data_IF_235309122844
#
_entry.id   IF_235309122844
#
_cell.length_a   1.000
_cell.length_b   1.000
_cell.length_c   1.000
_cell.angle_alpha   90.00
_cell.angle_beta   90.00
_cell.angle_gamma   90.00
#
_symmetry.space_group_name_H-M   'P 1'
#
loop_
_entity.id
_entity.type
_entity.pdbx_description
1 polymer ?
#
# COMPACT_ATOMS: atom_id res chain seq x y z
N UNK A 1 14.40 -5.41 21.98
CA UNK A 1 14.05 -4.77 20.40
C UNK A 1 14.18 -3.26 20.00
N UNK A 2 15.08 -2.74 18.75
CA UNK A 2 14.88 -1.70 18.65
C UNK A 2 14.00 -1.16 17.77
N UNK A 3 13.31 -0.32 17.87
CA UNK A 3 11.76 -0.38 17.10
C UNK A 3 12.59 0.12 15.43
N UNK A 4 11.81 0.28 14.55
CA UNK A 4 12.14 0.66 13.26
C UNK A 4 11.68 1.76 12.60
N UNK A 5 12.80 2.63 12.49
CA UNK A 5 11.97 3.63 12.05
C UNK A 5 12.61 5.15 13.30
N UNK A 6 12.65 4.71 13.89
CA UNK A 6 13.16 5.40 15.51
C UNK A 6 13.77 7.00 15.25
N UNK A 7 14.96 6.46 14.33
CA UNK A 7 15.87 7.59 13.88
C UNK A 7 16.02 7.86 12.25
N UNK A 8 15.53 9.17 11.61
CA UNK A 8 15.87 9.07 10.50
C UNK A 8 14.47 9.95 9.55
N UNK A 9 14.42 10.37 8.43
CA UNK A 9 13.40 10.30 7.51
C UNK A 9 12.90 8.96 6.98
N UNK A 10 12.73 7.81 7.28
CA UNK A 10 11.81 6.75 7.00
C UNK A 10 10.46 6.89 7.78
N UNK A 11 9.56 6.14 7.13
CA UNK A 11 8.38 6.53 7.44
C UNK A 11 7.84 5.32 7.43
N UNK A 12 6.99 4.52 7.54
CA UNK A 12 6.89 2.74 7.83
C UNK A 12 5.52 2.35 7.74
N UNK A 13 5.11 1.71 6.79
CA UNK A 13 3.65 1.30 6.48
C UNK A 13 3.84 -0.55 6.89
N UNK A 14 3.17 -0.89 7.53
CA UNK A 14 2.95 -2.67 7.56
C UNK A 14 1.39 -3.17 7.59
N UNK A 15 1.24 -3.99 6.76
CA UNK A 15 -0.07 -4.30 6.40
C UNK A 15 0.03 -6.41 6.34
N UNK A 16 -1.14 -6.73 7.36
CA UNK A 16 -0.91 -8.17 7.81
C UNK A 16 -2.07 -8.64 6.15
N UNK A 17 -1.20 -9.77 5.79
CA UNK A 17 -1.81 -10.29 4.78
C UNK A 17 -2.51 -11.22 4.75
N UNK A 18 -2.44 -12.31 6.00
CA UNK A 18 -2.72 -13.88 5.94
C UNK A 18 -2.29 -14.20 7.26
N UNK A 19 -2.97 -15.30 7.32
CA UNK A 19 -2.28 -15.76 9.01
C UNK A 19 -3.37 -16.50 10.06
N UNK A 20 -3.20 -17.16 10.40
CA UNK A 20 -4.47 -17.95 11.70
C UNK A 20 -3.82 -16.84 13.16
N UNK A 21 -2.97 -16.33 13.37
CA UNK A 21 -2.89 -15.49 14.26
C UNK A 21 -2.73 -13.51 14.29
N UNK A 22 -2.43 -13.21 15.19
CA UNK A 22 -2.69 -11.72 15.16
C UNK A 22 -1.37 -11.02 15.35
N UNK A 23 -1.16 -9.62 14.85
CA UNK A 23 0.31 -9.09 14.32
C UNK A 23 0.23 -8.19 15.88
N UNK A 24 0.96 -7.88 16.75
CA UNK A 24 0.64 -6.78 17.82
C UNK A 24 1.53 -6.32 17.30
N UNK A 25 1.27 -4.63 17.39
CA UNK A 25 1.96 -3.55 16.48
C UNK A 25 1.77 -2.47 17.44
N UNK A 26 3.26 -1.98 17.78
CA UNK A 26 2.99 -0.77 18.80
C UNK A 26 3.93 0.68 17.76
N UNK A 27 3.28 2.02 17.49
CA UNK A 27 3.17 2.82 16.75
C UNK A 27 3.35 4.29 17.93
N UNK A 28 4.60 5.24 18.34
CA UNK A 28 4.63 5.81 19.20
C UNK A 28 3.75 5.88 20.22
N UNK A 29 4.02 4.30 21.05
CA UNK A 29 3.82 4.12 22.20
C UNK A 29 2.27 3.50 22.35
N UNK A 30 1.38 3.87 21.05
CA UNK A 30 0.24 3.40 20.61
C UNK A 30 0.16 1.48 20.26
N UNK A 31 -0.31 1.00 21.33
CA UNK A 31 -0.77 -0.59 20.90
C UNK A 31 -1.17 -1.01 20.25
N UNK A 32 -1.67 -1.76 19.24
CA UNK A 32 -2.98 -2.80 18.95
C UNK A 32 -2.86 -3.98 18.09
N UNK A 33 -3.65 -4.96 18.73
CA UNK A 33 -4.13 -6.02 17.42
C UNK A 33 -4.48 -6.33 16.39
N UNK A 34 -3.35 -6.46 15.35
CA UNK A 34 -3.77 -6.57 13.64
C UNK A 34 -4.35 -8.02 13.60
N UNK A 35 -5.46 -8.29 13.24
CA UNK A 35 -6.14 -9.55 12.56
C UNK A 35 -5.86 -9.52 10.80
N UNK A 36 -5.91 -10.29 10.10
CA UNK A 36 -5.78 -9.74 7.86
C UNK A 36 -6.59 -8.82 7.96
N UNK A 37 -6.07 -8.24 6.81
CA UNK A 37 -6.28 -6.77 6.83
C UNK A 37 -6.36 -5.55 7.38
N UNK A 38 -5.45 -5.75 8.66
CA UNK A 38 -5.14 -5.10 9.66
C UNK A 38 -3.72 -4.02 8.86
N UNK A 39 -3.57 -2.72 9.28
CA UNK A 39 -2.54 -1.93 9.06
C UNK A 39 -1.87 -1.10 9.54
N UNK A 40 -0.89 -0.90 10.15
CA UNK A 40 -0.43 0.33 10.67
C UNK A 40 0.55 1.63 9.77
N UNK A 41 0.45 3.00 10.25
CA UNK A 41 1.61 3.96 9.55
C UNK A 41 2.04 4.19 10.63
N UNK A 42 3.40 4.50 10.43
CA UNK A 42 4.55 5.14 11.39
C UNK A 42 5.05 6.10 10.89
N UNK A 43 4.91 7.18 10.64
CA UNK A 43 5.72 9.02 10.05
C UNK A 43 6.69 8.57 10.62
N UNK A 44 7.78 9.42 9.65
CA UNK A 44 9.19 9.21 10.17
C UNK A 44 9.58 9.98 11.76
N UNK A 45 10.32 9.32 12.09
CA UNK A 45 11.02 9.59 13.42
C UNK A 45 10.12 8.99 15.16
N UNK A 46 9.34 7.98 13.77
CA UNK A 46 8.66 7.82 15.36
C UNK A 46 8.74 5.87 14.81
N UNK A 47 9.19 5.16 16.14
CA UNK A 47 9.34 4.01 15.92
C UNK A 47 8.31 3.08 15.82
N UNK A 48 8.44 2.00 14.65
CA UNK A 48 7.40 0.88 14.87
C UNK A 48 8.13 -0.45 15.65
N UNK A 49 7.42 -1.41 16.47
CA UNK A 49 7.75 -2.31 16.52
C UNK A 49 6.77 -3.45 16.74
N UNK A 50 6.76 -4.46 16.00
CA UNK A 50 6.04 -5.74 16.00
C UNK A 50 6.08 -7.22 16.51
N UNK A 51 5.25 -7.58 16.89
CA UNK A 51 5.49 -9.13 17.43
C UNK A 51 4.43 -10.34 17.24
N UNK A 52 4.08 -11.21 16.59
CA UNK A 52 3.79 -12.07 16.53
C UNK A 52 3.24 -12.59 17.81
N UNK A 53 2.21 -12.88 17.79
CA UNK A 53 1.22 -13.17 19.15
C UNK A 53 0.93 -14.18 19.41
N UNK A 54 1.23 -15.38 18.53
CA UNK A 54 0.84 -16.52 18.73
C UNK A 54 2.06 -17.65 17.90
N UNK A 55 1.67 -18.39 17.70
CA UNK A 55 2.97 -19.42 17.56
C UNK A 55 2.68 -20.01 16.18
N UNK A 56 1.64 -19.96 15.59
CA UNK A 56 1.28 -19.97 14.30
C UNK A 56 1.80 -19.01 13.36
N UNK A 57 2.34 -19.17 12.27
CA UNK A 57 3.07 -18.55 10.99
C UNK A 57 1.89 -17.53 10.41
N UNK A 58 2.12 -16.12 10.19
CA UNK A 58 1.27 -15.00 10.03
C UNK A 58 2.33 -13.98 8.72
N UNK A 59 1.63 -13.97 7.64
CA UNK A 59 2.32 -12.64 6.80
C UNK A 59 2.13 -11.61 6.60
N UNK A 60 3.13 -10.37 6.44
CA UNK A 60 2.69 -8.70 6.36
C UNK A 60 3.65 -8.38 5.13
N UNK A 61 3.09 -7.39 4.66
CA UNK A 61 4.10 -6.69 3.87
C UNK A 61 4.86 -5.36 5.24
N UNK A 62 5.82 -4.63 4.77
CA UNK A 62 6.72 -3.82 5.22
C UNK A 62 7.05 -3.39 4.38
N UNK A 63 6.55 -2.10 4.40
CA UNK A 63 6.70 -0.90 3.55
C UNK A 63 7.36 -0.14 3.97
N UNK A 64 9.05 0.96 3.23
CA UNK A 64 9.43 1.92 4.15
C UNK A 64 9.93 2.98 2.48
N UNK A 65 9.34 4.06 2.87
CA UNK A 65 9.50 5.30 2.39
C UNK A 65 10.44 6.54 2.84
N UNK A 66 11.70 7.00 1.95
CA UNK A 66 12.17 8.41 2.87
C UNK A 66 10.98 9.36 2.99
N UNK A 67 10.25 10.06 3.95
CA UNK A 67 9.44 10.93 4.00
C UNK A 67 10.27 12.21 3.79
N UNK A 68 9.67 12.88 2.46
CA UNK A 68 9.37 14.56 1.81
C UNK A 68 8.76 15.38 3.10
N UNK A 69 9.44 16.08 3.89
CA UNK A 69 8.85 17.23 4.73
C UNK A 69 7.63 18.11 4.24
N UNK A 70 6.85 18.41 4.52
CA UNK A 70 5.76 19.32 4.07
C UNK A 70 6.90 20.98 3.98
N UNK A 71 6.39 21.88 3.69
CA UNK A 71 7.00 23.01 3.52
C UNK A 71 7.06 23.67 4.89
N UNK A 72 5.44 23.43 5.26
CA UNK A 72 5.16 23.97 6.60
C UNK A 72 5.08 22.91 7.78
N UNK A 73 6.22 23.22 8.57
CA UNK A 73 6.51 21.97 9.71
C UNK A 73 5.29 21.65 10.88
N UNK A 74 4.36 23.04 10.46
CA UNK A 74 3.10 22.29 11.55
C UNK A 74 2.40 21.35 10.76
N UNK A 75 2.42 20.68 9.22
CA UNK A 75 2.05 19.82 8.98
C UNK A 75 3.05 18.58 8.97
N UNK A 76 2.86 17.72 10.16
CA UNK A 76 3.54 16.48 10.47
C UNK A 76 2.35 15.50 10.55
N UNK A 77 2.52 14.28 9.52
CA UNK A 77 1.94 13.25 9.70
C UNK A 77 2.00 12.62 10.92
N UNK A 78 0.85 11.57 11.10
CA UNK A 78 0.23 11.17 12.60
C UNK A 78 0.28 9.65 12.53
N UNK A 79 0.84 9.10 13.47
CA UNK A 79 0.85 7.58 13.05
C UNK A 79 -1.14 6.84 12.62
N UNK A 80 -1.06 5.65 12.35
CA UNK A 80 -2.60 5.83 11.58
C UNK A 80 -2.13 4.02 11.72
N UNK A 81 -3.85 3.53 12.28
CA UNK A 81 -3.83 2.71 13.00
C UNK A 81 -5.25 1.81 11.69
N UNK A 82 -5.87 1.02 11.32
CA UNK A 82 -6.87 0.87 10.58
C UNK A 82 -6.91 -0.85 10.22
N UNK A 83 -8.01 -1.23 9.64
CA UNK A 83 -8.18 -2.32 8.36
C UNK A 83 -9.12 -2.12 7.54
N UNK A 84 -8.69 -3.07 6.62
CA UNK A 84 -9.44 -2.80 5.11
C UNK A 84 -10.95 -3.57 5.31
N UNK A 85 -11.07 -3.94 5.82
CA UNK A 85 -12.64 -4.24 6.21
C UNK A 85 -13.77 -3.34 6.84
N UNK A 86 -12.88 -2.35 7.50
CA UNK A 86 -13.85 -1.45 7.92
C UNK A 86 -13.59 0.04 7.12
N UNK A 87 -12.99 -0.21 5.79
CA UNK A 87 -13.12 0.52 4.65
C UNK A 87 -14.02 0.50 3.49
N UNK A 88 -14.82 1.28 3.39
CA UNK A 88 -16.02 1.14 2.44
C UNK A 88 -15.18 1.25 0.90
N UNK A 89 -15.42 0.35 0.14
CA UNK A 89 -14.66 0.03 -1.42
C UNK A 89 -15.35 1.52 -2.40
N UNK A 90 -14.90 2.46 -2.97
CA UNK A 90 -15.68 3.36 -3.79
C UNK A 90 -15.12 2.79 -5.48
N UNK A 91 -15.91 2.64 -6.30
CA UNK A 91 -15.50 3.29 -8.01
C UNK A 91 -14.40 3.88 -7.37
N UNK A 92 -13.26 3.55 -8.53
CA UNK A 92 -12.28 4.61 -9.17
C UNK A 92 -12.71 4.81 -10.55
N UNK A 93 -12.40 6.29 -9.87
CA UNK A 93 -11.70 7.43 -11.05
C UNK A 93 -13.37 6.97 -12.69
N UNK A 94 -14.56 7.01 -12.24
CA UNK A 94 -15.66 6.35 -12.75
C UNK A 94 -15.35 5.21 -13.55
N UNK A 95 -14.95 4.41 -13.66
CA UNK A 95 -14.55 2.86 -14.17
C UNK A 95 -15.48 1.95 -13.20
N UNK A 96 -16.49 1.22 -13.74
CA UNK A 96 -17.03 0.30 -12.84
C UNK A 96 -17.04 -0.77 -12.57
N UNK A 97 -16.03 -1.32 -13.02
CA UNK A 97 -14.90 -2.52 -13.19
C UNK A 97 -13.30 -2.23 -11.89
N UNK A 98 -13.80 -1.08 -11.25
CA UNK A 98 -11.88 -0.70 -10.92
C UNK A 98 -12.84 -0.40 -9.66
N UNK A 99 -12.04 -0.84 -8.63
CA UNK A 99 -12.54 -0.50 -7.50
C UNK A 99 -11.39 0.09 -6.30
N UNK A 100 -11.54 1.09 -5.55
CA UNK A 100 -10.18 1.33 -4.32
C UNK A 100 -10.40 1.67 -3.46
N UNK A 101 -9.60 1.07 -2.17
CA UNK A 101 -9.80 1.37 -0.95
C UNK A 101 -8.49 2.33 -0.99
N UNK A 102 -8.49 3.60 0.03
CA UNK A 102 -7.72 4.64 0.66
C UNK A 102 -7.24 4.23 2.05
N UNK A 103 -6.08 3.43 2.35
CA UNK A 103 -5.55 2.89 3.48
C UNK A 103 -4.99 4.12 4.48
N UNK A 104 -4.88 5.40 4.08
CA UNK A 104 -4.22 6.56 4.85
C UNK A 104 -5.29 7.47 4.57
N UNK A 105 -5.26 8.59 5.38
CA UNK A 105 -5.82 9.68 4.89
C UNK A 105 -5.50 10.68 3.65
N UNK A 106 -6.64 11.00 2.85
CA UNK A 106 -6.41 11.78 1.99
C UNK A 106 -5.95 13.22 2.24
N UNK A 107 -4.68 13.58 3.08
CA UNK A 107 -4.00 14.86 4.27
C UNK A 107 -2.83 15.07 3.42
N UNK A 108 -2.64 16.40 3.20
CA UNK A 108 -1.50 16.63 2.45
C UNK A 108 -0.15 16.96 3.48
N UNK A 109 -0.47 16.40 4.79
CA UNK A 109 0.63 16.08 6.03
C UNK A 109 1.35 14.99 5.49
N UNK A 110 0.81 13.90 4.57
CA UNK A 110 1.09 12.36 4.17
C UNK A 110 1.78 12.77 3.01
N UNK A 111 2.59 12.69 2.54
CA UNK A 111 3.68 12.35 1.13
C UNK A 111 3.64 10.67 0.51
N UNK A 112 2.94 10.29 0.91
CA UNK A 112 2.69 8.75 0.12
C UNK A 112 1.13 8.71 0.80
N UNK A 113 0.17 7.58 0.23
CA UNK A 113 -0.74 6.59 0.24
C UNK A 113 -0.72 5.35 0.31
N UNK A 114 -1.32 4.45 0.59
CA UNK A 114 -1.24 3.01 0.34
C UNK A 114 -2.79 3.00 0.04
N UNK A 115 -2.74 2.06 -1.09
CA UNK A 115 -4.25 1.86 -2.09
C UNK A 115 -4.39 0.32 -2.27
N UNK A 116 -5.75 0.16 -2.20
CA UNK A 116 -6.00 -1.49 -2.38
C UNK A 116 -6.65 -0.59 -4.05
N UNK A 117 -5.84 -1.53 -4.97
CA UNK A 117 -6.91 -1.92 -6.14
C UNK A 117 -7.67 -2.92 -6.80
N UNK A 118 -8.44 -2.69 -6.69
CA UNK A 118 -9.30 -4.07 -7.26
C UNK A 118 -10.14 -4.08 -8.15
N UNK A 119 -9.99 -4.86 -9.64
CA UNK A 119 -10.45 -4.96 -10.79
C UNK A 119 -11.67 -6.18 -10.51
N UNK A 120 -12.59 -5.74 -11.10
CA UNK A 120 -13.99 -7.25 -11.17
C UNK A 120 -13.57 -8.20 -12.64
N UNK A 121 -13.62 -9.12 -12.63
CA UNK A 121 -13.38 -10.19 -13.74
C UNK A 121 -13.34 -9.32 -15.46
N UNK A 122 -12.57 -9.21 -15.56
CA UNK A 122 -12.44 -8.70 -17.02
C UNK A 122 -12.14 -7.14 -17.25
N UNK A 123 -12.49 -6.42 -15.93
CA UNK A 123 -11.96 -5.04 -15.65
C UNK A 123 -10.56 -5.08 -16.30
N UNK A 124 -10.47 -3.51 -16.30
CA UNK A 124 -9.17 -2.70 -16.86
C UNK A 124 -8.79 -1.31 -16.57
N UNK A 125 -7.67 -1.10 -16.88
CA UNK A 125 -7.49 0.32 -16.74
C UNK A 125 -7.82 0.64 -18.32
N UNK A 126 -8.63 1.05 -18.82
CA UNK A 126 -8.72 1.34 -20.15
C UNK A 126 -7.82 2.31 -20.93
N UNK A 127 -7.26 2.93 -20.44
CA UNK A 127 -5.68 3.87 -20.92
C UNK A 127 -4.28 3.33 -20.79
N UNK A 128 -3.48 3.29 -21.16
CA UNK A 128 -1.97 3.48 -20.93
C UNK A 128 -1.73 4.69 -20.23
N UNK A 129 -1.39 4.34 -19.23
CA UNK A 129 -0.83 6.46 -18.23
C UNK A 129 0.57 6.13 -17.50
N UNK A 130 1.28 7.37 -17.44
CA UNK A 130 2.11 7.42 -17.24
C UNK A 130 2.74 8.41 -16.00
N UNK A 131 3.46 8.43 -15.10
CA UNK A 131 3.65 9.41 -14.31
C UNK A 131 4.63 9.12 -13.50
N UNK A 132 5.79 10.42 -12.88
CA UNK A 132 6.89 10.75 -11.90
C UNK A 132 6.29 9.60 -10.70
N UNK A 133 5.37 9.48 -10.02
CA UNK A 133 4.78 8.84 -8.95
C UNK A 133 5.42 7.13 -9.22
N UNK A 134 6.26 6.69 -8.45
CA UNK A 134 6.32 5.34 -8.41
C UNK A 134 5.45 4.57 -7.44
N UNK A 135 5.95 3.24 -8.09
CA UNK A 135 4.42 2.00 -7.30
C UNK A 135 5.18 0.86 -7.34
N UNK A 136 5.33 0.41 -6.01
CA UNK A 136 5.51 -1.02 -5.51
C UNK A 136 3.92 -1.90 -5.32
N UNK A 137 3.72 -2.66 -6.04
CA UNK A 137 2.32 -3.42 -5.70
C UNK A 137 2.78 -4.68 -5.38
N UNK A 138 2.08 -5.38 -4.66
CA UNK A 138 2.06 -6.58 -4.28
C UNK A 138 0.69 -7.78 -4.18
N UNK A 139 0.81 -7.90 -5.23
CA UNK A 139 -0.53 -8.71 -5.76
C UNK A 139 -1.08 -10.08 -4.94
N UNK A 140 -2.10 -9.35 -4.25
CA UNK A 140 -2.41 -10.58 -3.76
C UNK A 140 -3.56 -11.50 -3.47
N UNK A 141 -4.34 -11.38 -5.07
CA UNK A 141 -5.89 -12.25 -5.17
C UNK A 141 -5.45 -12.12 -6.72
N UNK A 142 -6.10 -12.95 -7.19
CA UNK A 142 -6.17 -13.30 -9.02
C UNK A 142 -5.18 -13.57 -9.82
N UNK A 143 -5.08 -12.70 -10.98
CA UNK A 143 -4.61 -12.77 -12.09
C UNK A 143 -4.16 -11.80 -13.37
N UNK A 144 -3.96 -11.29 -13.95
CA UNK A 144 -4.03 -10.27 -14.70
C UNK A 144 -2.55 -10.23 -15.95
N UNK A 145 -2.92 -9.19 -16.66
CA UNK A 145 -1.80 -8.76 -17.83
C UNK A 145 -1.16 -7.27 -17.35
N UNK A 146 -0.13 -6.89 -17.29
CA UNK A 146 0.25 -6.05 -16.65
C UNK A 146 0.99 -5.37 -17.58
N UNK A 147 0.68 -4.44 -18.49
CA UNK A 147 2.05 -3.50 -19.09
C UNK A 147 3.26 -2.46 -18.45
N UNK A 148 4.17 -2.94 -18.19
CA UNK A 148 5.27 -2.39 -18.01
C UNK A 148 6.13 -2.00 -18.89
N UNK A 149 6.41 -0.72 -19.18
CA UNK A 149 6.89 -0.03 -20.33
C UNK A 149 6.23 -0.59 -21.65
N UNK A 150 7.13 -1.37 -22.28
CA UNK A 150 6.76 -1.81 -23.84
C UNK A 150 6.21 -3.35 -23.42
N UNK A 151 6.50 -3.97 -22.05
CA UNK A 151 5.89 -5.35 -21.95
C UNK A 151 4.94 -5.89 -21.45
N UNK A 152 3.98 -6.52 -21.75
CA UNK A 152 3.38 -7.28 -21.27
C UNK A 152 3.53 -8.55 -20.61
N UNK A 153 3.27 -8.37 -19.10
CA UNK A 153 3.65 -9.10 -18.45
C UNK A 153 2.29 -10.09 -18.05
N UNK A 154 2.74 -11.53 -17.68
CA UNK A 154 1.57 -11.96 -16.63
C UNK A 154 1.68 -12.01 -15.41
N UNK A 155 0.57 -11.69 -14.46
CA UNK A 155 0.85 -11.20 -12.85
C UNK A 155 -0.22 -12.30 -12.74
N UNK A 156 -0.12 -12.99 -11.01
CA UNK A 156 -0.75 -13.38 -10.40
C UNK A 156 -0.89 -13.22 -8.80
N UNK A 157 -1.42 -13.34 -8.08
CA UNK A 157 -1.32 -13.57 -6.31
C UNK A 157 -0.06 -14.28 -5.89
N UNK A 158 0.18 -13.59 -5.39
CA UNK A 158 1.91 -13.17 -4.48
C UNK A 158 3.02 -12.81 -5.36
N UNK A 159 2.72 -12.06 -6.32
CA UNK A 159 3.82 -11.73 -7.16
C UNK A 159 3.98 -9.69 -6.73
N UNK A 160 5.35 -9.29 -6.49
CA UNK A 160 5.60 -8.05 -6.69
C UNK A 160 5.60 -7.56 -7.73
N UNK A 161 5.55 -6.09 -8.27
CA UNK A 161 5.99 -5.31 -9.63
C UNK A 161 6.47 -3.96 -8.46
N UNK A 162 7.25 -3.50 -9.22
CA UNK A 162 7.57 -2.18 -8.89
C UNK A 162 7.59 -1.70 -10.26
N UNK A 163 6.94 0.05 -10.31
CA UNK A 163 6.71 0.32 -11.39
C UNK A 163 7.76 2.57 -11.15
N UNK A 164 9.01 2.37 -11.69
CA UNK A 164 9.40 3.56 -11.58
C UNK A 164 8.97 4.44 -12.26
N UNK A 165 9.86 5.52 -11.97
CA UNK A 165 9.29 6.98 -12.48
C UNK A 165 9.10 7.01 -13.85
N UNK A 166 8.35 7.47 -14.91
CA UNK A 166 7.28 7.19 -15.67
C UNK A 166 7.15 6.04 -17.19
N UNK A 167 7.19 5.00 -15.86
CA UNK A 167 7.17 3.61 -16.26
C UNK A 167 5.45 3.93 -16.73
N UNK A 168 5.35 3.34 -18.24
CA UNK A 168 3.88 3.17 -18.45
C UNK A 168 3.82 1.86 -18.27
N UNK A 169 2.02 2.24 -18.14
CA UNK A 169 1.62 1.09 -17.31
C UNK A 169 0.06 1.10 -17.41
N UNK A 170 -0.68 -0.04 -17.24
CA UNK A 170 -1.82 -0.88 -17.79
C UNK A 170 -1.81 -1.84 -16.90
N UNK A 171 -3.15 -2.36 -16.99
CA UNK A 171 -4.13 -3.50 -15.98
C UNK A 171 -5.08 -3.92 -16.57
N UNK A 172 -4.97 -5.51 -17.09
CA UNK A 172 -6.14 -6.28 -17.02
C UNK A 172 -5.99 -7.04 -16.20
N UNK A 173 -7.46 -7.23 -15.67
CA UNK A 173 -7.42 -8.46 -14.52
C UNK A 173 -8.44 -9.07 -15.71
N UNK A 174 -7.45 -10.44 -15.21
CA UNK A 174 -7.92 -11.48 -16.74
C UNK A 174 -8.70 -12.77 -15.84
N UNK A 175 -8.86 -14.12 -15.84
CA UNK A 175 -9.61 -14.89 -15.34
C UNK A 175 -11.22 -14.47 -14.77
N UNK A 176 -11.62 -15.55 -14.10
CA UNK A 176 -12.95 -15.55 -13.20
C UNK A 176 -12.88 -15.03 -11.94
N UNK A 177 -11.85 -14.73 -11.19
CA UNK A 177 -11.77 -13.91 -9.53
C UNK A 177 -11.50 -12.73 -10.20
N UNK A 178 -11.58 -11.91 -9.56
CA UNK A 178 -11.13 -10.32 -8.72
C UNK A 178 -9.57 -10.85 -9.12
N UNK A 179 -9.13 -9.19 -9.64
CA UNK A 179 -7.70 -9.37 -9.59
C UNK A 179 -7.27 -8.00 -8.40
N UNK A 180 -6.51 -8.44 -7.44
CA UNK A 180 -6.35 -7.08 -6.56
C UNK A 180 -5.28 -7.17 -5.44
N UNK A 181 -4.94 -5.64 -5.81
CA UNK A 181 -3.31 -5.28 -5.40
C UNK A 181 -3.03 -4.09 -4.21
N UNK A 182 -2.45 -4.33 -3.41
CA UNK A 182 -2.04 -3.52 -2.22
C UNK A 182 -0.79 -2.43 -2.87
N UNK A 183 -0.53 -1.55 -3.44
CA UNK A 183 0.07 -0.95 -3.67
C UNK A 183 0.22 0.77 -2.95
N UNK A 184 1.53 1.52 -3.09
CA UNK A 184 2.14 2.40 -2.90
C UNK A 184 2.23 3.32 -4.06
N UNK A 185 1.81 4.68 -3.28
CA UNK A 185 1.46 5.99 -4.18
C UNK A 185 2.53 7.45 -4.04
N UNK A 186 2.95 7.67 -4.16
CA UNK A 186 3.45 9.56 -3.60
C UNK A 186 2.61 10.15 -3.86
N UNK A 187 1.99 11.24 -2.59
CA UNK A 187 1.13 11.75 -3.21
C UNK A 187 1.38 13.38 -2.70
N UNK A 188 0.74 14.50 -3.14
CA UNK A 188 1.05 15.41 -2.52
C UNK A 188 2.43 16.29 -2.79
N UNK A 189 3.76 15.45 -2.56
CA UNK A 189 4.90 15.32 -2.96
C UNK A 189 5.73 14.71 -4.05
N UNK A 190 6.92 14.96 -4.89
CA UNK A 190 7.09 14.06 -5.67
C UNK A 190 8.09 13.61 -4.97
N UNK A 191 8.60 12.62 -5.43
CA UNK A 191 9.95 11.74 -5.04
C UNK A 191 10.82 12.57 -5.80
N UNK A 192 12.23 13.07 -5.10
CA UNK A 192 13.64 13.34 -6.08
C UNK A 192 13.57 12.20 -7.18
N UNK A 193 14.15 12.86 -8.51
CA UNK A 193 14.27 12.07 -9.55
C UNK A 193 15.91 11.64 -9.86
#
# INVERSE_FOLDING_TARGET
TVPYGASGQIETFIYVLDGEGSLTVTVGGRTEVMPQGGYAYAPAGVGISFRNGTDKPLRFLLYKQRYIPHPDPAMQPYAVFGNTNDIEERIYDNMENVFVRDLLPVDERFDMNMHILSFAPGGCHPFVETHVQEHGAYLYEGEGLYLLNDDWVPVKAEDFIWMGAYCKQCCYGVGLTRLSYIYSKDCHRDAEI
#
